data_IF_588060023837
#
_entry.id   IF_588060023837
#
_cell.length_a   1.000
_cell.length_b   1.000
_cell.length_c   1.000
_cell.angle_alpha   90.00
_cell.angle_beta   90.00
_cell.angle_gamma   90.00
#
_symmetry.space_group_name_H-M   'P 1'
#
loop_
_entity.id
_entity.type
_entity.pdbx_description
1 polymer ?
#
# COMPACT_ATOMS: atom_id res chain seq x y z
N UNK A 1 9.02 -19.66 -28.44
CA UNK A 1 9.07 -20.25 -27.09
C UNK A 1 9.01 -19.59 -25.34
N UNK A 2 9.13 -17.71 -25.94
CA UNK A 2 9.10 -16.87 -24.80
C UNK A 2 7.64 -16.52 -23.89
N UNK A 3 6.35 -17.04 -25.19
CA UNK A 3 4.96 -16.81 -24.28
C UNK A 3 4.54 -17.98 -23.55
N UNK A 4 4.97 -18.91 -24.03
CA UNK A 4 4.42 -20.15 -22.75
C UNK A 4 5.45 -20.33 -21.63
N UNK A 5 6.27 -19.51 -21.44
CA UNK A 5 6.67 -19.71 -20.64
C UNK A 5 6.26 -18.63 -19.21
N UNK A 6 6.07 -17.83 -19.94
CA UNK A 6 5.18 -16.55 -19.29
C UNK A 6 3.49 -17.17 -18.89
N UNK A 7 3.20 -17.47 -19.54
CA UNK A 7 1.66 -18.50 -19.23
C UNK A 7 2.23 -19.46 -17.98
N UNK A 8 3.19 -19.97 -18.25
CA UNK A 8 2.92 -20.72 -17.26
C UNK A 8 3.79 -20.41 -15.40
N UNK A 9 4.62 -19.29 -15.19
CA UNK A 9 4.71 -18.75 -14.25
C UNK A 9 3.77 -18.45 -13.53
N UNK A 10 2.58 -17.58 -14.73
CA UNK A 10 1.47 -17.22 -14.24
C UNK A 10 0.29 -18.14 -13.49
N UNK A 11 0.71 -19.25 -14.18
CA UNK A 11 -0.41 -20.46 -13.49
C UNK A 11 0.38 -20.87 -12.51
N UNK A 12 1.48 -21.13 -12.27
CA UNK A 12 2.55 -21.22 -11.15
C UNK A 12 2.07 -20.44 -9.98
N UNK A 13 2.05 -19.63 -9.85
CA UNK A 13 1.61 -18.05 -9.13
C UNK A 13 -0.21 -18.28 -8.64
N UNK A 14 -0.67 -18.88 -9.38
CA UNK A 14 -2.32 -18.88 -9.13
C UNK A 14 -2.92 -20.41 -8.50
N UNK A 15 -1.22 -21.51 -8.54
CA UNK A 15 -1.90 -22.77 -8.06
C UNK A 15 -1.45 -23.24 -6.26
N UNK A 16 -0.72 -21.78 -5.98
CA UNK A 16 -0.65 -22.40 -4.37
C UNK A 16 -1.74 -21.52 -3.97
N UNK A 17 -2.95 -22.58 -3.44
CA UNK A 17 -3.85 -22.26 -2.32
C UNK A 17 -3.05 -21.57 -0.67
N UNK A 18 -3.17 -20.03 -0.92
CA UNK A 18 -2.96 -19.65 0.45
C UNK A 18 -4.95 -19.58 1.11
N UNK A 19 -4.39 -20.19 2.70
CA UNK A 19 -5.56 -19.87 3.31
C UNK A 19 -6.03 -18.58 3.83
N UNK A 20 -4.83 -17.89 3.76
CA UNK A 20 -4.93 -16.20 4.14
C UNK A 20 -4.85 -15.37 3.27
N UNK A 21 -5.99 -14.14 3.05
CA UNK A 21 -4.44 -12.54 2.45
C UNK A 21 -5.16 -11.62 3.68
N UNK A 22 -3.92 -11.01 3.25
CA UNK A 22 -3.73 -9.57 4.23
C UNK A 22 -3.39 -8.43 3.17
N UNK A 23 -4.03 -7.90 3.52
CA UNK A 23 -4.19 -6.20 2.46
C UNK A 23 -3.36 -5.55 3.15
N UNK A 24 -2.57 -4.45 2.80
CA UNK A 24 -1.79 -3.12 3.19
C UNK A 24 -2.11 -2.51 2.31
N UNK A 25 -2.78 -1.61 3.07
CA UNK A 25 -3.51 0.01 2.13
C UNK A 25 -2.38 1.22 2.51
N UNK A 26 -1.70 0.93 1.88
CA UNK A 26 -0.67 2.96 1.78
C UNK A 26 -0.89 3.66 1.37
N UNK A 27 -1.09 4.83 1.80
CA UNK A 27 -1.06 6.04 0.98
C UNK A 27 0.02 6.44 0.21
N UNK A 28 0.85 6.01 0.48
CA UNK A 28 2.64 6.56 -0.02
C UNK A 28 3.20 5.42 0.29
N UNK A 29 4.30 5.40 -0.60
CA UNK A 29 5.24 3.87 -0.57
C UNK A 29 5.79 3.81 0.39
N UNK A 30 5.99 4.58 1.51
CA UNK A 30 6.45 4.18 3.18
C UNK A 30 5.87 4.15 4.38
N UNK A 31 4.60 4.35 3.97
CA UNK A 31 3.53 4.13 5.24
C UNK A 31 3.64 2.94 5.71
N UNK A 32 3.80 2.02 4.84
CA UNK A 32 3.45 0.57 5.45
C UNK A 32 4.80 -0.32 6.34
N UNK A 33 5.70 0.60 6.01
CA UNK A 33 6.85 0.07 6.49
C UNK A 33 7.29 1.15 7.61
N UNK A 34 6.21 2.45 7.74
CA UNK A 34 7.02 3.14 9.34
C UNK A 34 5.63 3.16 9.99
N UNK A 35 4.15 2.46 9.82
CA UNK A 35 3.21 2.39 10.75
C UNK A 35 2.62 0.72 10.87
N UNK A 36 3.08 0.03 9.72
CA UNK A 36 2.08 -1.47 9.72
C UNK A 36 3.17 -2.67 9.70
N UNK A 37 4.69 -2.23 10.26
CA UNK A 37 5.80 -3.08 10.73
C UNK A 37 5.82 -2.84 12.45
N UNK A 38 5.51 -4.26 12.92
CA UNK A 38 6.02 -5.11 12.44
C UNK A 38 4.98 -6.26 11.76
N UNK A 39 3.79 -6.18 11.97
CA UNK A 39 2.83 -6.88 10.88
C UNK A 39 3.20 -7.63 9.32
N UNK A 40 3.46 -6.01 8.84
CA UNK A 40 3.77 -6.49 7.16
C UNK A 40 4.69 -7.84 7.39
N UNK A 41 6.16 -7.47 8.13
CA UNK A 41 6.61 -8.75 8.09
C UNK A 41 6.58 -9.98 8.54
N UNK A 42 5.91 -10.16 9.75
CA UNK A 42 5.25 -11.62 10.38
C UNK A 42 4.46 -12.48 9.45
N UNK A 43 3.29 -11.20 8.41
CA UNK A 43 2.19 -11.83 7.46
C UNK A 43 3.28 -12.44 5.89
N UNK A 44 4.16 -11.48 5.87
CA UNK A 44 5.54 -11.81 4.70
C UNK A 44 5.76 -13.33 5.15
N UNK A 45 6.51 -13.58 6.16
CA UNK A 45 6.85 -14.51 6.98
C UNK A 45 6.54 -15.62 6.67
N UNK A 46 4.78 -15.48 6.66
CA UNK A 46 3.93 -16.82 6.83
C UNK A 46 4.04 -17.20 5.39
N UNK A 47 4.62 -18.42 5.37
CA UNK A 47 3.94 -18.82 3.91
C UNK A 47 2.68 -19.94 3.49
N UNK A 48 1.42 -19.61 4.50
CA UNK A 48 0.17 -19.25 4.53
C UNK A 48 -0.46 -18.50 4.07
N UNK A 49 0.20 -17.18 3.95
CA UNK A 49 -0.29 -16.10 4.18
C UNK A 49 -0.22 -15.35 2.92
N UNK A 50 -0.98 -14.82 1.81
CA UNK A 50 -0.85 -14.33 0.56
C UNK A 50 -0.78 -12.64 1.24
N UNK A 51 0.56 -11.95 0.96
CA UNK A 51 -0.11 -10.21 1.34
C UNK A 51 0.66 -9.55 0.01
N UNK A 52 -0.78 -8.35 -0.15
CA UNK A 52 -1.31 -7.59 -0.93
C UNK A 52 -1.03 -6.00 -0.25
N UNK A 53 0.26 -5.33 -1.16
CA UNK A 53 0.55 -4.08 -0.38
C UNK A 53 -0.35 -3.00 -1.83
N UNK A 54 -1.33 -2.20 -1.40
CA UNK A 54 -1.54 -1.06 -2.16
C UNK A 54 -1.26 -0.29 -2.13
N UNK A 55 -0.53 0.53 -2.91
CA UNK A 55 -0.21 2.36 -3.19
C UNK A 55 -0.97 3.30 -3.76
N UNK A 56 -1.80 3.69 -2.85
CA UNK A 56 -3.13 4.28 -3.61
C UNK A 56 -2.35 5.72 -4.30
N UNK A 57 -1.76 6.21 -3.68
CA UNK A 57 -0.94 7.37 -4.15
C UNK A 57 0.26 7.75 -5.12
N UNK A 58 0.99 8.29 -5.66
CA UNK A 58 2.22 7.96 -5.88
C UNK A 58 3.49 8.49 -5.03
N UNK A 59 2.73 9.50 -4.12
CA UNK A 59 3.46 9.59 -3.17
C UNK A 59 4.70 11.04 -3.89
N UNK A 60 4.11 11.30 -5.02
CA UNK A 60 5.09 12.61 -5.39
C UNK A 60 5.69 13.98 -4.53
N UNK A 61 4.67 14.00 -4.23
CA UNK A 61 5.36 15.34 -2.93
C UNK A 61 5.09 16.43 -3.73
N UNK A 62 4.27 16.45 -5.14
CA UNK A 62 4.00 17.27 -5.86
C UNK A 62 4.76 17.48 -6.96
N UNK A 63 5.89 16.55 -7.65
CA UNK A 63 6.96 16.59 -7.76
C UNK A 63 5.84 16.25 -9.64
N UNK A 64 5.36 15.51 -9.78
CA UNK A 64 4.90 15.31 -10.56
C UNK A 64 5.25 14.31 -11.79
N UNK A 65 5.31 13.64 -12.67
CA UNK A 65 6.18 12.91 -13.46
C UNK A 65 7.81 13.69 -13.65
N UNK A 66 7.95 14.73 -13.96
CA UNK A 66 8.99 14.99 -13.83
C UNK A 66 10.70 14.47 -12.88
N UNK A 67 11.21 14.68 -13.89
CA UNK A 67 12.89 13.78 -12.76
C UNK A 67 13.47 15.03 -12.36
N UNK A 68 12.92 16.24 -12.69
CA UNK A 68 13.65 17.38 -11.98
C UNK A 68 15.37 17.34 -12.53
N UNK A 69 15.76 16.94 -13.51
CA UNK A 69 17.05 16.98 -13.46
C UNK A 69 17.99 15.58 -13.17
N UNK A 70 17.45 15.24 -12.92
CA UNK A 70 17.77 13.61 -12.01
C UNK A 70 17.33 12.57 -13.31
N UNK A 71 18.27 11.26 -13.00
CA UNK A 71 17.58 10.08 -13.73
C UNK A 71 16.59 9.64 -13.70
N UNK A 72 15.93 9.74 -12.91
CA UNK A 72 14.18 9.03 -12.85
C UNK A 72 13.57 10.12 -11.71
N UNK A 73 12.02 10.21 -12.26
CA UNK A 73 11.15 10.75 -11.51
C UNK A 73 11.36 10.09 -9.95
N UNK A 74 10.62 10.91 -9.11
CA UNK A 74 10.43 10.96 -7.66
C UNK A 74 9.79 9.67 -7.57
N UNK A 75 8.39 9.23 -7.96
CA UNK A 75 8.05 8.47 -7.55
C UNK A 75 8.20 7.47 -7.55
N UNK A 76 8.85 7.15 -8.92
CA UNK A 76 9.50 5.99 -9.85
C UNK A 76 10.88 5.57 -8.47
N UNK A 77 11.27 6.45 -7.72
CA UNK A 77 12.29 6.31 -6.93
C UNK A 77 11.61 5.19 -5.74
N UNK A 78 10.53 6.27 -5.20
CA UNK A 78 9.97 5.62 -4.14
C UNK A 78 9.17 4.12 -4.17
N UNK A 79 8.44 3.81 -5.66
CA UNK A 79 8.26 2.34 -5.88
C UNK A 79 9.11 1.96 -6.23
N UNK A 80 10.73 1.99 -6.47
CA UNK A 80 12.10 0.73 -6.48
C UNK A 80 12.22 0.69 -4.93
N UNK A 81 11.74 1.64 -4.05
CA UNK A 81 12.62 1.64 -2.49
C UNK A 81 11.18 0.66 -1.90
N UNK A 82 10.04 0.46 -1.97
CA UNK A 82 8.55 -0.35 -1.94
C UNK A 82 8.96 -1.55 -2.42
N UNK A 83 9.41 -1.87 -3.58
CA UNK A 83 9.52 -3.22 -4.60
C UNK A 83 10.70 -3.80 -3.48
N UNK A 84 12.02 -3.07 -3.75
CA UNK A 84 12.85 -3.79 -2.82
C UNK A 84 12.55 -3.98 -1.32
N UNK A 85 11.95 -3.26 -0.63
CA UNK A 85 11.43 -3.52 0.94
C UNK A 85 10.57 -4.99 0.95
N UNK A 86 9.76 -5.21 -0.44
CA UNK A 86 8.59 -5.98 -0.12
C UNK A 86 9.31 -7.26 -0.73
N UNK A 87 10.47 -7.26 -1.39
CA UNK A 87 11.26 -8.52 -1.99
C UNK A 87 12.58 -9.27 -0.74
N UNK A 88 13.06 -7.73 -0.13
CA UNK A 88 14.05 -8.34 1.08
C UNK A 88 13.22 -8.79 2.37
N UNK A 89 11.68 -8.64 2.76
CA UNK A 89 10.84 -9.29 4.05
C UNK A 89 10.75 -10.66 2.60
N UNK A 90 10.16 -10.77 1.48
CA UNK A 90 9.93 -12.20 1.13
C UNK A 90 11.21 -13.35 0.94
N UNK A 91 12.55 -12.60 1.16
CA UNK A 91 13.50 -13.28 0.68
C UNK A 91 14.12 -13.73 2.11
N UNK A 92 13.40 -13.29 3.34
CA UNK A 92 14.54 -13.27 4.45
C UNK A 92 15.21 -14.30 5.04
N UNK A 93 14.26 -15.88 5.00
CA UNK A 93 14.64 -17.13 4.75
C UNK A 93 14.74 -18.02 4.00
N UNK A 94 15.25 -17.24 2.89
CA UNK A 94 15.27 -17.80 1.27
C UNK A 94 15.95 -17.32 0.32
N UNK A 95 16.30 -18.21 -0.61
CA UNK A 95 17.54 -17.54 -1.72
C UNK A 95 16.88 -16.67 -2.95
N UNK A 96 17.02 -15.49 -3.24
CA UNK A 96 16.41 -14.40 -4.15
C UNK A 96 15.68 -15.17 -5.71
N UNK A 97 14.70 -15.07 -5.94
CA UNK A 97 14.00 -15.44 -7.10
C UNK A 97 13.93 -14.56 -7.98
N UNK A 98 13.49 -14.31 -9.29
CA UNK A 98 12.73 -13.63 -10.23
C UNK A 98 11.74 -12.96 -10.31
N UNK A 99 11.62 -11.43 -9.57
CA UNK A 99 10.17 -10.67 -9.55
C UNK A 99 9.13 -10.61 -11.02
N UNK A 100 7.95 -10.67 -11.38
CA UNK A 100 7.18 -10.44 -12.44
C UNK A 100 6.57 -9.15 -12.41
N UNK A 101 6.33 -8.51 -13.45
CA UNK A 101 5.99 -7.23 -13.48
C UNK A 101 4.72 -7.35 -14.57
N UNK A 102 3.74 -7.06 -14.40
CA UNK A 102 2.70 -7.47 -15.70
C UNK A 102 1.67 -6.44 -15.07
N UNK A 103 0.88 -5.40 -16.02
CA UNK A 103 -0.15 -4.40 -16.09
C UNK A 103 -1.00 -5.58 -15.69
N UNK A 104 -2.36 -5.39 -14.71
CA UNK A 104 -3.76 -5.67 -15.21
C UNK A 104 -4.97 -4.79 -15.26
N UNK A 105 -5.75 -5.23 -15.70
CA UNK A 105 -6.87 -4.74 -16.23
C UNK A 105 -8.08 -4.72 -14.89
N UNK A 106 -8.27 -3.57 -14.06
CA UNK A 106 -9.26 -3.71 -12.81
C UNK A 106 -10.37 -2.82 -12.83
N UNK A 107 -11.41 -3.02 -13.56
CA UNK A 107 -12.62 -2.20 -13.49
C UNK A 107 -12.00 -1.62 -14.89
N UNK A 108 -11.80 -2.11 -15.73
CA UNK A 108 -11.34 -1.73 -17.11
C UNK A 108 -10.03 -1.07 -17.02
N UNK A 109 -9.53 -0.34 -16.06
CA UNK A 109 -8.37 0.23 -15.95
C UNK A 109 -7.39 -0.58 -15.87
N UNK A 110 -6.22 0.33 -16.21
CA UNK A 110 -4.60 -0.45 -16.20
C UNK A 110 -3.84 -0.18 -15.30
N UNK A 111 -3.70 -0.80 -14.01
CA UNK A 111 -3.24 -0.79 -12.85
C UNK A 111 -1.67 -1.67 -13.09
N UNK A 112 -0.47 -0.91 -12.51
CA UNK A 112 0.97 -1.65 -12.31
C UNK A 112 0.71 -2.30 -11.03
N UNK A 113 1.19 -3.82 -11.58
CA UNK A 113 0.99 -4.75 -10.34
C UNK A 113 2.32 -5.84 -10.83
N UNK A 114 3.09 -5.62 -9.15
CA UNK A 114 4.30 -6.63 -9.40
C UNK A 114 4.01 -8.00 -8.28
N UNK A 115 4.70 -9.10 -8.55
CA UNK A 115 4.68 -10.56 -8.01
C UNK A 115 5.70 -10.69 -7.52
N UNK A 116 5.96 -11.36 -6.59
CA UNK A 116 6.98 -12.15 -5.90
C UNK A 116 7.13 -13.00 -4.75
N UNK A 117 6.93 -14.36 -5.39
CA UNK A 117 6.76 -15.07 -3.99
C UNK A 117 5.03 -15.13 -3.85
N UNK A 118 5.33 -15.37 -2.37
CA UNK A 118 3.51 -14.79 -1.18
C UNK A 118 3.26 -13.34 -2.18
N UNK A 119 3.72 -12.58 -2.11
CA UNK A 119 3.65 -10.55 -2.31
C UNK A 119 3.08 -10.33 -3.38
N UNK A 120 2.64 -9.21 -3.68
CA UNK A 120 1.89 -8.72 -4.71
C UNK A 120 2.08 -7.37 -4.09
N UNK A 121 2.40 -6.13 -4.61
CA UNK A 121 2.30 -4.96 -5.02
C UNK A 121 1.65 -4.28 -6.11
N UNK A 122 0.70 -3.53 -5.50
CA UNK A 122 -0.07 -2.27 -6.41
C UNK A 122 0.58 -0.54 -6.55
N UNK A 123 0.30 -0.41 -7.61
CA UNK A 123 0.52 0.84 -7.85
C UNK A 123 -0.54 1.74 -8.44
N UNK A 124 -1.54 2.70 -7.59
CA UNK A 124 -2.48 3.28 -8.42
C UNK A 124 -1.95 4.53 -8.99
N UNK A 125 -0.78 4.92 -8.39
CA UNK A 125 -0.03 6.51 -9.17
C UNK A 125 -1.19 7.50 -8.72
N UNK A 126 -1.79 7.53 -8.11
CA UNK A 126 -3.05 8.54 -7.69
C UNK A 126 -2.12 9.66 -7.30
N UNK A 127 -2.54 11.23 -7.70
CA UNK A 127 -1.32 12.25 -7.03
C UNK A 127 -1.62 12.55 -5.60
N UNK A 128 -0.04 12.76 -4.93
CA UNK A 128 -0.10 12.97 -3.95
C UNK A 128 -1.59 14.38 -4.01
N UNK A 129 -2.05 13.99 -2.32
CA UNK A 129 -3.20 15.03 -2.13
C UNK A 129 -2.43 16.62 -1.26
N UNK A 130 -1.40 16.26 -0.73
CA UNK A 130 -0.51 17.25 0.22
C UNK A 130 -1.15 17.04 1.85
N UNK A 131 -0.57 17.20 2.51
CA UNK A 131 -1.47 16.72 3.90
C UNK A 131 -2.64 17.30 4.31
N UNK A 132 -2.74 18.58 3.74
CA UNK A 132 -4.38 19.40 3.81
C UNK A 132 -5.48 18.33 2.80
N UNK A 133 -4.89 17.95 1.78
CA UNK A 133 -5.98 17.30 0.67
C UNK A 133 -6.38 18.38 -0.59
N UNK A 134 -5.22 19.02 -0.47
CA UNK A 134 -5.85 20.39 -1.35
C UNK A 134 -5.59 19.92 -2.76
N UNK A 135 -4.15 19.33 -3.20
CA UNK A 135 -3.71 19.07 -4.18
C UNK A 135 -2.73 19.40 -4.61
N UNK A 136 -1.78 19.45 -5.31
CA UNK A 136 -0.86 20.21 -6.14
C UNK A 136 -0.59 20.81 -7.16
N UNK A 137 -0.45 21.95 -7.67
CA UNK A 137 -0.42 22.85 -8.55
C UNK A 137 -0.10 21.76 -9.53
N UNK A 138 1.27 20.84 -9.75
CA UNK A 138 1.52 20.58 -10.41
C UNK A 138 1.08 18.80 -11.44
N UNK A 139 -0.30 18.40 -10.38
CA UNK A 139 -1.07 17.80 -10.29
C UNK A 139 -2.60 18.10 -11.20
N UNK A 140 -2.43 19.70 -11.29
CA UNK A 140 -3.30 20.35 -11.59
C UNK A 140 -4.45 20.22 -10.31
N UNK A 141 -4.21 20.57 -9.51
CA UNK A 141 -5.07 20.30 -7.75
C UNK A 141 -5.80 19.46 -7.50
N UNK A 142 -5.81 18.05 -8.22
CA UNK A 142 -5.97 16.62 -7.57
C UNK A 142 -5.76 16.25 -6.36
N UNK A 143 -6.45 15.71 -6.02
CA UNK A 143 -6.56 14.65 -4.76
C UNK A 143 -7.27 13.55 -4.40
N UNK A 144 -7.38 12.61 -3.53
CA UNK A 144 -8.72 11.57 -3.21
C UNK A 144 -9.24 12.49 -2.49
N UNK A 145 -8.87 13.58 -1.59
CA UNK A 145 -10.09 14.45 -0.69
C UNK A 145 -11.05 14.81 -1.49
N UNK A 146 -10.37 15.54 -2.51
CA UNK A 146 -11.71 16.69 -3.37
C UNK A 146 -12.19 15.56 -4.12
N UNK A 147 -11.72 14.19 -4.53
CA UNK A 147 -12.80 13.57 -5.11
C UNK A 147 -14.08 13.02 -4.38
N UNK A 148 -13.00 12.57 -2.99
CA UNK A 148 -14.58 11.93 -2.42
C UNK A 148 -15.49 12.71 -1.63
N UNK A 149 -15.13 14.28 -1.46
CA UNK A 149 -15.89 15.37 -1.35
C UNK A 149 -17.05 15.74 -2.93
N UNK A 150 -16.60 15.20 -3.74
CA UNK A 150 -17.28 15.36 -5.49
C UNK A 150 -16.84 16.87 -5.83
N UNK A 151 -15.34 17.75 -5.17
CA UNK A 151 -15.44 18.95 -5.71
C UNK A 151 -14.41 18.62 -7.23
N UNK A 152 -14.04 17.44 -7.09
CA UNK A 152 -13.79 17.44 -8.82
C UNK A 152 -14.23 15.97 -8.97
N UNK A 153 -14.59 15.84 -10.47
CA UNK A 153 -15.17 14.71 -11.11
C UNK A 153 -14.73 13.36 -11.35
N UNK A 154 -13.38 13.92 -11.69
CA UNK A 154 -12.42 12.65 -12.10
C UNK A 154 -10.75 12.84 -11.34
N UNK A 155 -10.08 11.71 -11.19
CA UNK A 155 -8.72 12.15 -10.97
C UNK A 155 -7.87 10.86 -11.76
N UNK A 156 -7.36 11.48 -12.17
CA UNK A 156 -6.25 11.01 -12.80
C UNK A 156 -4.85 10.53 -12.05
N UNK A 157 -4.63 9.62 -12.50
CA UNK A 157 -3.09 8.58 -12.55
C UNK A 157 -2.09 9.68 -12.47
N UNK A 158 -0.65 10.32 -12.22
CA UNK A 158 -0.18 11.01 -12.83
C UNK A 158 0.92 10.59 -13.63
N UNK A 159 1.03 9.28 -14.18
CA UNK A 159 1.88 8.87 -15.34
C UNK A 159 0.46 8.45 -16.48
N UNK A 160 -1.04 9.22 -16.35
CA UNK A 160 -1.69 9.14 -17.41
C UNK A 160 -2.02 7.33 -17.62
N UNK A 161 -2.29 6.24 -16.90
CA UNK A 161 -2.18 5.07 -17.22
C UNK A 161 -3.97 4.97 -16.85
N UNK A 162 -4.56 5.75 -16.07
CA UNK A 162 -5.78 5.44 -15.42
C UNK A 162 -6.41 6.69 -15.26
N UNK A 163 -7.99 6.92 -15.25
CA UNK A 163 -9.20 7.72 -14.61
C UNK A 163 -10.02 7.36 -14.15
N UNK A 164 -10.55 8.29 -12.97
CA UNK A 164 -11.42 7.60 -11.78
C UNK A 164 -12.19 8.56 -11.78
N UNK A 165 -13.43 8.33 -12.46
CA UNK A 165 -14.94 9.26 -12.44
C UNK A 165 -15.84 9.41 -11.37
N UNK A 166 -15.22 9.97 -10.29
CA UNK A 166 -15.60 9.84 -9.18
C UNK A 166 -15.27 9.07 -8.37
N UNK A 167 -15.65 9.31 -6.81
CA UNK A 167 -15.05 8.01 -5.67
C UNK A 167 -15.73 6.83 -5.97
N UNK A 168 -16.96 6.87 -6.36
CA UNK A 168 -18.12 5.36 -6.59
C UNK A 168 -17.02 4.47 -7.40
N UNK A 169 -16.47 5.07 -8.35
CA UNK A 169 -15.32 4.10 -9.40
C UNK A 169 -14.10 3.90 -9.09
N UNK A 170 -13.15 4.39 -8.06
CA UNK A 170 -12.15 4.65 -7.51
C UNK A 170 -12.52 3.19 -6.69
N UNK A 171 -13.65 3.45 -5.85
CA UNK A 171 -13.96 2.08 -4.68
C UNK A 171 -14.23 0.95 -5.81
N UNK A 172 -14.83 0.88 -6.90
CA UNK A 172 -15.26 -0.49 -7.39
C UNK A 172 -14.25 -1.01 -8.30
N UNK A 173 -13.11 -0.37 -8.39
CA UNK A 173 -11.70 -0.36 -8.80
C UNK A 173 -11.00 -1.09 -7.84
N UNK A 174 -10.90 -0.41 -6.88
CA UNK A 174 -10.35 -1.31 -5.81
C UNK A 174 -10.79 -2.40 -5.48
N UNK A 175 -12.55 -2.70 -4.92
CA UNK A 175 -13.41 -3.69 -4.77
C UNK A 175 -12.71 -4.76 -5.98
N UNK A 176 -12.51 -4.37 -7.10
CA UNK A 176 -12.14 -5.59 -8.31
C UNK A 176 -10.37 -6.27 -7.84
N UNK A 177 -9.69 -5.59 -7.45
CA UNK A 177 -8.30 -5.18 -6.64
C UNK A 177 -8.39 -6.91 -5.78
N UNK A 178 -10.06 -6.38 -4.47
CA UNK A 178 -9.76 -6.97 -3.82
C UNK A 178 -10.40 -8.49 -3.64
N UNK A 179 -11.45 -8.23 -4.89
CA UNK A 179 -12.15 -9.84 -5.20
C UNK A 179 -11.17 -10.71 -5.76
N UNK A 180 -10.05 -10.37 -6.86
CA UNK A 180 -9.06 -10.65 -7.74
C UNK A 180 -8.45 -11.49 -6.78
N UNK A 181 -7.73 -10.88 -5.79
CA UNK A 181 -6.56 -11.03 -4.99
C UNK A 181 -7.14 -11.94 -3.53
N UNK A 182 -8.14 -12.22 -3.24
CA UNK A 182 -8.68 -12.98 -2.29
C UNK A 182 -9.44 -14.26 -2.70
N UNK A 183 -9.05 -14.06 -3.66
CA UNK A 183 -9.53 -16.00 -4.79
C UNK A 183 -9.21 -17.16 -3.78
N UNK A 184 -9.88 -18.52 -3.16
CA UNK A 184 -9.50 -18.88 -2.51
C UNK A 184 -9.04 -18.72 -1.08
N UNK A 185 -9.03 -17.49 -1.01
CA UNK A 185 -8.73 -17.83 0.82
C UNK A 185 -9.91 -17.73 1.57
N UNK A 186 -9.70 -18.34 2.68
CA UNK A 186 -10.51 -18.64 3.44
C UNK A 186 -10.99 -16.88 4.83
N UNK A 187 -9.93 -17.03 4.68
CA UNK A 187 -9.51 -15.35 5.57
C UNK A 187 -9.03 -14.53 5.20
N UNK A 188 -9.24 -13.08 5.39
CA UNK A 188 -9.28 -11.82 4.54
C UNK A 188 -8.76 -10.94 5.73
N UNK A 189 -7.53 -10.20 6.01
CA UNK A 189 -7.25 -9.33 6.67
C UNK A 189 -6.99 -8.12 5.89
N UNK A 190 -7.51 -6.71 5.98
CA UNK A 190 -7.49 -5.45 5.67
C UNK A 190 -6.71 -4.58 7.00
N UNK A 191 -5.45 -4.42 6.38
CA UNK A 191 -4.10 -3.15 7.35
C UNK A 191 -4.85 -1.90 6.53
N UNK A 192 -4.90 -0.52 7.15
CA UNK A 192 -5.81 0.67 6.65
C UNK A 192 -5.36 1.40 7.78
N UNK A 193 -4.96 2.60 7.42
CA UNK A 193 -4.88 3.88 8.08
C UNK A 193 -5.68 4.34 9.24
N UNK A 194 -6.02 4.32 10.13
CA UNK A 194 -6.37 5.24 11.66
C UNK A 194 -7.50 6.41 10.53
N UNK A 195 -8.58 5.95 10.79
CA UNK A 195 -9.41 7.21 10.27
C UNK A 195 -10.35 8.09 11.52
N UNK A 196 -10.04 7.36 12.78
CA UNK A 196 -10.34 7.88 13.83
C UNK A 196 -9.49 9.82 13.89
N UNK A 197 -10.26 10.26 14.10
CA UNK A 197 -8.66 11.67 14.19
C UNK A 197 -8.74 11.98 15.81
N UNK A 198 -9.51 11.16 17.00
CA UNK A 198 -9.61 11.43 18.27
C UNK A 198 -8.03 9.99 18.72
N UNK A 199 -8.03 9.49 17.65
CA UNK A 199 -6.67 8.67 18.29
C UNK A 199 -5.20 8.95 17.00
N UNK A 200 -5.53 9.18 16.05
CA UNK A 200 -4.49 9.56 14.81
C UNK A 200 -4.70 11.15 14.55
N UNK A 201 -4.74 11.85 15.17
CA UNK A 201 -5.17 13.31 15.29
C UNK A 201 -3.98 13.88 14.02
N UNK A 202 -4.34 15.23 13.55
CA UNK A 202 -3.76 16.03 12.33
C UNK A 202 -2.66 14.73 11.32
N UNK A 203 -3.68 13.85 11.07
CA UNK A 203 -2.84 12.83 9.95
C UNK A 203 -3.17 13.39 8.47
N UNK A 204 -2.27 12.74 7.65
CA UNK A 204 -1.88 13.15 6.18
C UNK A 204 -3.55 12.76 5.58
N UNK A 205 -4.33 13.86 4.68
CA UNK A 205 -5.09 13.86 4.18
C UNK A 205 -5.12 12.59 3.14
N UNK A 206 -4.48 11.88 2.50
CA UNK A 206 -4.53 10.59 1.78
C UNK A 206 -4.06 9.25 2.29
N UNK A 207 -3.57 9.34 4.04
CA UNK A 207 -3.88 8.73 4.80
C UNK A 207 -5.51 8.15 5.30
N UNK A 208 -6.05 9.02 5.56
CA UNK A 208 -7.30 9.07 5.47
C UNK A 208 -8.49 8.77 4.19
N UNK A 209 -7.94 9.52 3.17
CA UNK A 209 -8.75 9.17 1.90
C UNK A 209 -8.56 7.47 1.46
N UNK A 210 -7.12 7.01 1.59
CA UNK A 210 -6.74 5.54 1.77
C UNK A 210 -7.45 4.61 2.44
N UNK A 211 -7.19 4.83 3.73
CA UNK A 211 -8.58 4.16 4.44
C UNK A 211 -9.46 3.75 4.37
N UNK A 212 -10.63 4.99 4.04
CA UNK A 212 -11.92 5.45 3.47
C UNK A 212 -12.12 4.10 2.01
N UNK A 213 -11.45 5.04 1.34
CA UNK A 213 -11.50 3.65 -0.42
C UNK A 213 -11.40 2.52 0.10
N UNK A 214 -10.58 1.94 0.91
CA UNK A 214 -10.08 0.54 1.31
C UNK A 214 -11.10 -0.02 1.74
N UNK A 215 -11.97 0.82 3.05
CA UNK A 215 -13.45 -0.01 3.78
C UNK A 215 -14.04 0.48 3.12
N UNK A 216 -14.91 1.43 2.57
CA UNK A 216 -15.89 1.09 1.13
C UNK A 216 -15.75 0.35 0.51
N UNK A 217 -14.55 -0.55 -0.23
CA UNK A 217 -14.39 -1.33 -1.19
C UNK A 217 -15.06 -2.60 -0.65
N UNK A 218 -14.50 -2.49 0.42
CA UNK A 218 -14.85 -4.00 1.46
C UNK A 218 -16.12 -4.27 2.33
N UNK A 219 -16.50 -2.61 1.83
CA UNK A 219 -18.07 -3.18 2.84
C UNK A 219 -18.78 -4.53 3.19
N UNK A 220 -18.66 -5.41 2.08
CA UNK A 220 -19.51 -6.74 1.87
C UNK A 220 -18.56 -7.55 2.21
N UNK A 221 -17.13 -7.13 2.38
CA UNK A 221 -16.06 -8.55 2.98
C UNK A 221 -15.85 -8.84 3.97
N UNK A 222 -16.35 -10.11 4.79
CA UNK A 222 -15.95 -10.34 5.96
C UNK A 222 -14.62 -10.31 5.63
N UNK A 223 -13.80 -9.41 6.78
CA UNK A 223 -12.30 -9.12 6.92
C UNK A 223 -12.56 -8.40 8.21
N UNK A 224 -11.52 -9.13 9.21
CA UNK A 224 -10.55 -8.81 10.14
C UNK A 224 -10.09 -7.02 9.64
N UNK A 225 -10.35 -5.86 10.24
CA UNK A 225 -9.96 -5.24 10.60
C UNK A 225 -8.71 -4.62 11.02
N UNK A 226 -7.83 -4.01 10.62
CA UNK A 226 -6.19 -3.26 11.42
C UNK A 226 -6.41 -2.29 11.23
N UNK A 227 -6.37 -1.21 12.21
CA UNK A 227 -6.25 0.28 11.78
C UNK A 227 -4.78 0.87 12.18
N UNK A 228 -4.15 1.12 11.88
CA UNK A 228 -2.99 1.64 12.39
C UNK A 228 -2.82 3.26 12.35
N UNK A 229 -2.17 3.81 13.56
CA UNK A 229 -1.85 5.17 13.83
C UNK A 229 -0.87 5.52 13.13
N UNK A 230 -0.96 6.78 12.30
CA UNK A 230 -0.05 7.34 11.42
C UNK A 230 0.82 8.00 12.21
N UNK A 231 0.48 9.19 11.93
CA UNK A 231 1.43 11.13 12.55
C UNK A 231 1.34 10.76 14.13
N UNK A 232 0.26 10.68 14.52
CA UNK A 232 0.46 10.52 15.98
C UNK A 232 0.89 9.60 16.94
N UNK A 233 1.81 8.31 15.86
CA UNK A 233 2.49 7.66 16.61
C UNK A 233 3.65 8.34 17.33
N UNK A 234 4.51 9.57 16.70
CA UNK A 234 5.46 10.22 16.70
C UNK A 234 5.32 10.48 18.45
N UNK A 235 4.34 11.04 18.90
CA UNK A 235 3.76 11.48 20.36
C UNK A 235 3.46 10.87 21.27
N UNK A 236 3.40 9.68 21.13
CA UNK A 236 3.73 7.96 21.71
C UNK A 236 4.74 7.89 21.88
N UNK A 237 4.44 6.82 23.36
CA UNK A 237 6.16 6.27 23.54
C UNK A 237 6.76 5.02 22.59
N UNK A 238 7.91 4.76 22.62
CA UNK A 238 7.95 3.70 21.98
C UNK A 238 7.87 2.36 22.88
N UNK A 239 7.38 1.99 21.55
CA UNK A 239 6.84 0.04 22.24
C UNK A 239 7.25 -1.35 21.45
N UNK A 240 8.03 -0.50 19.94
CA UNK A 240 9.05 -1.55 19.58
C UNK A 240 10.21 -1.85 20.32
N UNK A 241 10.75 -2.70 20.67
CA UNK A 241 12.07 -3.44 21.05
C UNK A 241 12.83 -5.00 20.43
N UNK A 242 14.20 -4.71 20.31
CA UNK A 242 14.75 -6.13 19.40
C UNK A 242 14.65 -6.77 18.03
N UNK A 243 14.11 -7.88 18.28
CA UNK A 243 13.71 -8.23 16.71
C UNK A 243 13.05 -7.31 16.26
N UNK A 244 11.59 -7.24 17.05
CA UNK A 244 10.39 -6.44 15.62
C UNK A 244 11.01 -5.07 15.07
N UNK A 245 12.04 -4.58 16.17
CA UNK A 245 12.53 -3.18 16.21
C UNK A 245 13.59 -3.05 15.02
N UNK A 246 14.25 -3.70 14.95
CA UNK A 246 15.34 -4.45 14.09
C UNK A 246 14.86 -5.09 12.36
N UNK A 247 13.85 -5.63 12.44
CA UNK A 247 12.79 -5.93 11.06
C UNK A 247 12.74 -4.63 10.56
N UNK A 248 11.75 -3.67 11.24
CA UNK A 248 10.96 -3.06 10.50
C UNK A 248 12.79 -1.55 10.39
N UNK A 249 13.29 -1.40 11.07
CA UNK A 249 14.66 -0.56 10.89
C UNK A 249 15.25 -1.31 9.86
N UNK A 250 15.64 -2.32 9.29
CA UNK A 250 15.67 -3.07 8.09
C UNK A 250 15.26 -2.86 6.52
N UNK A 251 13.94 -2.70 6.68
CA UNK A 251 13.10 -3.03 5.99
C UNK A 251 13.17 -1.08 5.23
N UNK A 252 12.98 -0.72 6.42
CA UNK A 252 12.93 1.19 6.19
C UNK A 252 14.19 1.44 5.36
N UNK A 253 15.56 0.74 5.83
CA UNK A 253 16.80 1.08 5.63
C UNK A 253 17.03 0.63 4.32
N UNK A 254 16.08 -0.33 3.51
CA UNK A 254 16.20 -1.10 2.46
C UNK A 254 15.59 -0.03 1.10
N UNK A 255 14.55 0.28 1.85
CA UNK A 255 13.29 1.45 0.89
C UNK A 255 14.56 2.37 0.79
N UNK A 256 15.26 3.54 1.87
CA UNK A 256 16.09 4.46 1.08
C UNK A 256 16.93 4.27 0.40
N UNK A 257 17.55 2.82 0.89
CA UNK A 257 18.85 2.62 -0.29
C UNK A 257 18.31 2.41 -1.82
N UNK A 258 17.07 1.77 -1.84
CA UNK A 258 17.44 1.74 -3.12
C UNK A 258 16.42 3.30 -3.46
N UNK A 259 16.29 4.15 -2.81
CA UNK A 259 15.57 5.53 -3.51
C UNK A 259 16.77 6.08 -3.76
N UNK A 260 17.94 6.35 -2.63
CA UNK A 260 19.22 7.01 -3.22
C UNK A 260 19.53 6.18 -4.62
N UNK A 261 19.69 5.39 -4.88
CA UNK A 261 20.02 4.75 -5.73
C UNK A 261 19.64 4.78 -7.25
N UNK A 262 18.34 5.60 -7.27
CA UNK A 262 17.63 6.10 -7.86
C UNK A 262 17.71 8.00 -7.93
N UNK A 263 18.86 8.37 -7.69
CA UNK A 263 19.45 9.68 -7.38
C UNK A 263 18.29 11.04 -6.79
N UNK A 264 17.80 9.98 -5.60
CA UNK A 264 17.02 10.69 -4.54
C UNK A 264 17.38 10.72 -3.54
N UNK A 265 16.78 11.93 -2.23
CA UNK A 265 17.25 12.26 -1.03
C UNK A 265 16.36 10.95 -0.53
N UNK A 266 16.80 11.11 1.08
CA UNK A 266 16.08 9.97 1.50
C UNK A 266 16.06 10.94 3.08
N UNK A 267 14.33 10.54 3.97
CA UNK A 267 14.07 11.16 5.01
C UNK A 267 14.85 10.23 6.27
N UNK A 268 15.77 9.51 6.57
CA UNK A 268 15.91 8.53 7.37
C UNK A 268 16.19 9.72 8.68
N UNK A 269 16.95 10.50 8.74
CA UNK A 269 17.23 11.42 10.41
C UNK A 269 15.79 12.04 10.38
N UNK A 270 14.82 12.23 9.13
CA UNK A 270 13.43 12.53 9.85
C UNK A 270 12.52 11.73 10.64
N UNK A 271 12.45 10.68 9.87
CA UNK A 271 11.47 9.47 10.44
C UNK A 271 12.05 8.36 11.32
N UNK A 272 13.13 7.99 11.20
CA UNK A 272 13.89 6.88 12.49
C UNK A 272 13.30 7.25 13.28
N UNK A 273 13.76 8.51 14.23
CA UNK A 273 13.38 8.74 15.54
C UNK A 273 11.90 9.37 15.88
N UNK A 274 11.69 9.03 15.09
CA UNK A 274 9.73 9.61 15.19
C UNK A 274 8.85 8.40 14.61
N UNK A 275 9.09 7.10 13.76
CA UNK A 275 8.26 6.57 14.08
C UNK A 275 8.55 4.52 13.92
N UNK A 276 10.66 4.37 13.39
CA UNK A 276 10.66 3.14 14.11
C UNK A 276 10.73 2.39 15.44
N UNK A 277 10.79 3.00 16.22
CA UNK A 277 10.36 2.12 17.56
C UNK A 277 9.15 1.78 18.14
N UNK A 278 7.85 2.66 17.25
CA UNK A 278 6.76 2.41 17.51
C UNK A 278 5.98 1.74 16.21
N UNK A 279 4.67 1.18 17.01
CA UNK A 279 3.73 0.45 16.29
C UNK A 279 2.55 0.60 17.20
N UNK A 280 1.63 1.23 16.57
CA UNK A 280 0.35 1.18 17.14
C UNK A 280 -0.64 1.02 16.64
N UNK A 281 -1.95 0.01 16.78
CA UNK A 281 -2.83 -0.58 16.36
C UNK A 281 -4.26 -0.81 17.08
N UNK A 282 -5.04 -0.67 16.41
CA UNK A 282 -6.77 -1.77 16.94
C UNK A 282 -6.99 -2.39 16.13
N UNK A 283 -7.52 -2.96 16.29
CA UNK A 283 -8.16 -4.26 15.77
C UNK A 283 -9.66 -4.14 15.99
N UNK A 284 -10.23 -4.33 14.66
CA UNK A 284 -11.91 -4.09 14.81
C UNK A 284 -12.22 -5.74 13.93
N UNK A 285 -12.76 -6.53 14.83
CA UNK A 285 -13.15 -8.16 14.36
C UNK A 285 -14.58 -8.06 13.67
N UNK A 286 -14.92 -8.47 12.70
CA UNK A 286 -16.25 -8.49 12.16
C UNK A 286 -17.37 -9.42 12.78
N UNK A 287 -17.57 -9.06 13.99
CA UNK A 287 -18.57 -9.94 14.85
C UNK A 287 -20.02 -9.92 14.70
N UNK A 288 -20.33 -9.27 13.92
CA UNK A 288 -21.31 -8.56 13.83
C UNK A 288 -22.50 -8.76 12.13
N UNK A 289 -21.92 -10.11 11.67
CA UNK A 289 -23.02 -10.41 11.43
C UNK A 289 -23.31 -12.34 11.40
N UNK A 290 -23.40 -12.47 11.99
CA UNK A 290 -24.40 -13.98 12.31
C UNK A 290 -25.32 -13.59 12.65
N UNK A 291 -26.40 -13.47 11.13
CA UNK A 291 -27.68 -13.33 11.02
C UNK A 291 -29.00 -13.94 12.28
N UNK A 292 -29.42 -13.42 12.81
CA UNK A 292 -30.34 -14.48 13.75
C UNK A 292 -30.97 -15.54 13.05
N UNK A 293 -30.37 -16.53 13.21
CA UNK A 293 -31.19 -17.64 12.97
C UNK A 293 -32.65 -17.61 13.29
N UNK A 294 -34.01 -17.53 12.24
CA UNK A 294 -34.76 -17.94 12.43
C UNK A 294 -35.33 -18.88 12.53
#
# INVERSE_FOLDING_TARGET
MARARSAQTDRDARCRSYDKVSFYFAAHEDDWQLFMNPSAFADVADVGTKVVFVHVTAGDAGLGVGAGGRKHPYYLAREHGAKTAIRFMADADDLPVGQATVPVRLNGRRVHRVTYRNTVGYFLRLPDGNPAGTGYPTTGGQSLKLLADGRIKALSAIDGSAVYHGWTDLVSTVRALLDVERQGCSSVALNVPELDATINPDDHSDHVMTARVALDAAREIGARRVHHAGYATSRLPENLAGRPRDEKSAVYAVTLAAILAFDHGTAWHHYSDLYIGRSYFRVEDDLARQAPGG
#
